data_IF_058281244935
#
_entry.id   IF_058281244935
#
_cell.length_a   1.000
_cell.length_b   1.000
_cell.length_c   1.000
_cell.angle_alpha   90.00
_cell.angle_beta   90.00
_cell.angle_gamma   90.00
#
_symmetry.space_group_name_H-M   'P 1'
#
loop_
_entity.id
_entity.type
_entity.pdbx_description
1 polymer ?
#
# COMPACT_ATOMS: atom_id res chain seq x y z
N UNK A 1 -12.85 -92.59 -17.50
CA UNK A 1 -11.63 -91.95 -18.03
C UNK A 1 -10.92 -90.33 -18.43
N UNK A 2 -10.21 -90.10 -17.93
CA UNK A 2 -9.31 -88.74 -17.42
C UNK A 2 -10.06 -87.45 -18.65
N UNK A 3 -10.13 -86.49 -17.93
CA UNK A 3 -10.54 -85.06 -18.72
C UNK A 3 -11.33 -83.75 -18.70
N UNK A 4 -9.86 -83.16 -17.30
CA UNK A 4 -9.54 -81.70 -17.21
C UNK A 4 -9.45 -81.35 -18.79
N UNK A 5 -10.17 -80.02 -18.96
CA UNK A 5 -9.62 -78.72 -19.24
C UNK A 5 -10.41 -77.70 -18.85
N UNK A 6 -9.59 -76.44 -18.12
CA UNK A 6 -9.85 -75.52 -17.48
C UNK A 6 -9.77 -74.61 -18.71
N UNK A 7 -10.22 -73.30 -18.87
CA UNK A 7 -10.14 -71.89 -18.91
C UNK A 7 -9.78 -71.51 -20.52
N UNK A 8 -10.31 -70.48 -21.23
CA UNK A 8 -10.09 -69.03 -20.75
C UNK A 8 -11.09 -68.26 -21.43
N UNK A 9 -11.70 -67.23 -20.80
CA UNK A 9 -12.98 -66.45 -21.48
C UNK A 9 -11.77 -65.20 -21.30
N UNK A 10 -11.17 -64.88 -22.07
CA UNK A 10 -9.79 -63.78 -23.05
C UNK A 10 -10.06 -63.31 -24.37
N UNK A 11 -10.81 -62.18 -24.27
CA UNK A 11 -10.81 -61.29 -25.45
C UNK A 11 -11.88 -59.78 -24.79
N UNK A 12 -10.87 -59.42 -24.63
CA UNK A 12 -11.39 -57.45 -24.28
C UNK A 12 -10.25 -56.59 -24.84
N UNK A 13 -11.06 -56.31 -26.25
CA UNK A 13 -11.06 -55.63 -27.22
C UNK A 13 -10.12 -54.24 -26.41
N UNK A 14 -8.77 -54.02 -26.75
CA UNK A 14 -8.18 -53.13 -26.66
C UNK A 14 -8.08 -51.66 -26.89
N UNK A 15 -9.36 -50.90 -26.27
CA UNK A 15 -10.26 -49.73 -26.33
C UNK A 15 -10.37 -48.87 -25.20
N UNK A 16 -9.48 -49.41 -24.20
CA UNK A 16 -9.62 -48.41 -23.07
C UNK A 16 -8.51 -49.05 -21.71
N UNK A 17 -7.29 -48.69 -22.31
CA UNK A 17 -5.99 -48.69 -21.14
C UNK A 17 -6.35 -47.40 -19.83
N UNK A 18 -6.55 -47.20 -18.89
CA UNK A 18 -7.06 -46.78 -18.17
C UNK A 18 -5.95 -45.78 -17.69
N UNK A 19 -5.59 -44.27 -18.26
CA UNK A 19 -4.30 -43.63 -18.12
C UNK A 19 -4.34 -43.36 -16.88
N UNK A 20 -3.86 -43.48 -15.58
CA UNK A 20 -3.81 -43.01 -14.24
C UNK A 20 -2.73 -42.27 -14.18
N UNK A 21 -2.64 -40.83 -14.55
CA UNK A 21 -1.80 -39.47 -14.13
C UNK A 21 -2.21 -38.87 -13.27
N UNK A 22 -1.95 -38.69 -12.20
CA UNK A 22 -2.16 -36.92 -11.68
C UNK A 22 -1.65 -35.65 -12.22
N UNK A 23 -1.64 -35.97 -13.80
CA UNK A 23 -1.05 -34.52 -14.67
C UNK A 23 -2.65 -34.36 -15.19
N UNK A 24 -3.66 -35.20 -15.34
CA UNK A 24 -4.94 -35.43 -15.85
C UNK A 24 -5.57 -33.54 -15.19
N UNK A 25 -5.66 -33.68 -14.23
CA UNK A 25 -6.59 -31.91 -13.79
C UNK A 25 -6.05 -30.75 -14.18
N UNK A 26 -4.57 -30.49 -14.30
CA UNK A 26 -4.36 -29.86 -14.94
C UNK A 26 -4.07 -29.12 -16.07
N UNK A 27 -4.22 -30.18 -16.77
CA UNK A 27 -4.43 -30.40 -18.21
C UNK A 27 -5.30 -30.59 -18.59
N UNK A 28 -6.58 -31.03 -18.17
CA UNK A 28 -7.65 -31.28 -18.16
C UNK A 28 -8.82 -29.99 -18.21
N UNK A 29 -8.15 -28.74 -17.27
CA UNK A 29 -8.69 -27.45 -17.17
C UNK A 29 -8.13 -26.88 -18.26
N UNK A 30 -6.74 -26.47 -18.25
CA UNK A 30 -6.40 -26.05 -19.53
C UNK A 30 -6.81 -26.64 -21.20
N UNK A 31 -7.15 -27.66 -20.88
CA UNK A 31 -7.99 -28.04 -22.60
C UNK A 31 -9.14 -28.33 -22.63
N UNK A 32 -9.82 -27.51 -21.19
CA UNK A 32 -11.26 -26.80 -21.34
C UNK A 32 -12.58 -28.41 -21.35
N UNK A 33 -11.42 -29.36 -21.09
CA UNK A 33 -12.82 -30.94 -20.70
C UNK A 33 -13.88 -30.43 -19.48
N UNK A 34 -13.18 -29.61 -18.48
CA UNK A 34 -13.69 -29.07 -17.52
C UNK A 34 -14.76 -28.62 -17.46
N UNK A 35 -14.34 -27.10 -18.62
CA UNK A 35 -15.72 -26.02 -19.00
C UNK A 35 -16.84 -26.69 -19.96
N UNK A 36 -16.53 -27.75 -20.62
CA UNK A 36 -17.34 -28.21 -21.48
C UNK A 36 -18.43 -29.74 -20.59
N UNK A 37 -18.54 -29.63 -19.16
CA UNK A 37 -19.12 -29.81 -18.65
C UNK A 37 -20.27 -29.12 -18.35
N UNK A 38 -21.59 -29.87 -18.60
CA UNK A 38 -23.11 -28.95 -18.64
C UNK A 38 -24.03 -28.34 -17.37
N UNK A 39 -22.96 -29.00 -16.47
CA UNK A 39 -23.11 -28.61 -14.57
C UNK A 39 -21.89 -27.13 -15.09
N UNK A 40 -21.06 -26.95 -15.55
CA UNK A 40 -19.89 -25.92 -15.57
C UNK A 40 -20.51 -24.44 -16.59
N UNK A 41 -21.17 -25.40 -17.56
CA UNK A 41 -21.37 -24.41 -19.07
C UNK A 41 -22.68 -23.67 -17.92
N UNK A 42 -24.02 -24.74 -17.08
CA UNK A 42 -24.98 -23.90 -16.86
C UNK A 42 -24.28 -22.19 -15.89
N UNK A 43 -23.17 -22.75 -15.06
CA UNK A 43 -22.81 -21.92 -13.85
C UNK A 43 -21.50 -20.66 -14.88
N UNK A 44 -21.45 -20.98 -16.02
CA UNK A 44 -20.21 -20.19 -16.21
C UNK A 44 -20.54 -19.00 -15.97
N UNK A 45 -21.51 -17.97 -16.38
CA UNK A 45 -21.37 -16.53 -15.90
C UNK A 45 -21.03 -16.09 -14.84
N UNK A 46 -21.88 -17.02 -13.84
CA UNK A 46 -21.49 -16.74 -11.95
C UNK A 46 -19.86 -17.02 -12.28
N UNK A 47 -19.10 -17.86 -13.17
CA UNK A 47 -17.61 -18.02 -12.60
C UNK A 47 -17.12 -16.41 -13.31
N UNK A 48 -17.36 -16.38 -14.17
CA UNK A 48 -16.99 -15.32 -15.08
C UNK A 48 -17.04 -13.96 -14.17
N UNK A 49 -18.22 -13.69 -13.54
CA UNK A 49 -19.15 -12.79 -12.53
C UNK A 49 -17.84 -12.73 -10.90
N UNK A 50 -17.87 -13.94 -10.92
CA UNK A 50 -16.23 -13.72 -9.65
C UNK A 50 -14.92 -13.58 -9.98
N UNK A 51 -14.65 -14.15 -11.19
CA UNK A 51 -13.44 -13.96 -11.96
C UNK A 51 -13.75 -12.18 -12.07
N UNK A 52 -14.49 -11.44 -12.91
CA UNK A 52 -14.65 -10.37 -12.74
C UNK A 52 -14.21 -9.45 -11.26
N UNK A 53 -15.18 -9.84 -10.08
CA UNK A 53 -14.79 -9.43 -9.03
C UNK A 53 -13.39 -9.37 -8.59
N UNK A 54 -12.85 -10.70 -8.78
CA UNK A 54 -11.27 -11.21 -8.37
C UNK A 54 -10.29 -9.74 -8.72
N UNK A 55 -10.71 -9.36 -10.31
CA UNK A 55 -9.73 -8.36 -10.76
C UNK A 55 -10.10 -7.24 -10.52
N UNK A 56 -11.54 -6.83 -9.82
CA UNK A 56 -11.97 -5.85 -8.94
C UNK A 56 -11.01 -5.65 -7.96
N UNK A 57 -10.80 -6.62 -7.33
CA UNK A 57 -10.71 -6.76 -6.22
C UNK A 57 -9.19 -6.56 -6.08
N UNK A 58 -8.51 -6.97 -6.72
CA UNK A 58 -7.08 -6.94 -7.14
C UNK A 58 -6.44 -5.12 -7.41
N UNK A 59 -7.25 -5.14 -8.29
CA UNK A 59 -6.89 -3.59 -8.46
C UNK A 59 -7.46 -2.49 -7.62
N UNK A 60 -8.64 -2.73 -6.67
CA UNK A 60 -8.97 -2.08 -5.80
C UNK A 60 -8.01 -2.11 -4.25
N UNK A 61 -7.34 -3.53 -4.57
CA UNK A 61 -5.91 -3.30 -3.12
C UNK A 61 -4.61 -2.89 -3.81
N UNK A 62 -4.14 -2.48 -5.23
CA UNK A 62 -3.17 -1.97 -5.85
C UNK A 62 -3.40 -0.22 -5.44
N UNK A 63 -4.23 0.31 -5.74
CA UNK A 63 -5.02 1.56 -5.64
C UNK A 63 -4.74 2.02 -4.06
N UNK A 64 -5.04 1.37 -3.16
CA UNK A 64 -4.95 1.67 -1.82
C UNK A 64 -3.59 1.39 -1.30
N UNK A 65 -2.85 0.49 -1.81
CA UNK A 65 -1.13 0.23 -1.30
C UNK A 65 -0.68 1.47 -2.16
N UNK A 66 -0.86 2.32 -3.17
CA UNK A 66 -0.42 3.65 -3.52
C UNK A 66 -0.76 4.64 -2.63
N UNK A 67 -2.18 4.96 -2.64
CA UNK A 67 -2.81 5.78 -1.75
C UNK A 67 -2.33 5.53 0.20
N UNK A 68 -1.61 4.27 0.21
CA UNK A 68 -1.04 4.35 1.67
C UNK A 68 0.02 4.53 1.50
N UNK A 69 1.17 4.71 0.82
CA UNK A 69 2.34 5.21 0.34
C UNK A 69 2.49 6.32 0.15
N UNK A 70 2.00 7.24 -0.61
CA UNK A 70 1.91 8.24 -0.67
C UNK A 70 1.38 9.17 0.80
N UNK A 71 0.13 8.88 1.39
CA UNK A 71 0.20 8.99 2.48
C UNK A 71 1.63 9.22 4.17
N UNK A 72 2.07 8.20 3.48
CA UNK A 72 3.27 8.00 4.32
C UNK A 72 4.39 8.64 3.88
N UNK A 73 4.75 8.90 2.71
CA UNK A 73 5.38 10.68 2.23
C UNK A 73 5.31 11.84 2.73
N UNK A 74 3.87 11.99 2.49
CA UNK A 74 3.74 13.06 3.32
C UNK A 74 3.27 13.88 4.45
N UNK A 75 3.46 12.54 5.07
CA UNK A 75 2.99 12.65 6.39
C UNK A 75 4.56 12.90 7.14
N UNK A 76 5.57 12.67 6.69
CA UNK A 76 6.91 12.73 6.44
C UNK A 76 7.76 13.84 6.37
N UNK A 77 6.83 14.55 4.95
CA UNK A 77 7.20 16.03 4.69
C UNK A 77 6.63 16.72 5.42
N UNK A 78 5.22 16.53 5.77
CA UNK A 78 4.35 17.51 6.64
C UNK A 78 5.21 17.68 8.39
N UNK A 79 6.21 16.55 8.66
CA UNK A 79 6.53 16.60 9.89
C UNK A 79 7.94 17.41 9.73
N UNK A 80 8.89 17.34 8.23
CA UNK A 80 9.43 18.10 8.29
C UNK A 80 9.29 19.42 8.33
N UNK A 81 8.82 20.02 7.40
CA UNK A 81 7.79 21.33 7.55
C UNK A 81 7.95 22.01 8.61
N UNK A 82 6.73 21.31 9.68
CA UNK A 82 6.90 21.88 10.76
C UNK A 82 7.85 21.61 11.82
N UNK A 83 9.09 20.46 11.64
CA UNK A 83 10.30 21.25 12.11
C UNK A 83 11.41 22.33 11.80
N UNK A 84 11.35 22.58 10.60
CA UNK A 84 11.37 23.66 10.22
C UNK A 84 11.43 24.94 10.19
N UNK A 85 9.39 25.03 10.44
CA UNK A 85 9.14 26.47 10.93
C UNK A 85 8.84 26.23 12.29
N UNK A 86 9.24 25.57 13.14
CA UNK A 86 9.79 25.51 14.57
C UNK A 86 11.12 26.10 14.30
N UNK A 87 12.59 25.32 14.30
CA UNK A 87 13.05 26.04 14.15
C UNK A 87 13.59 27.61 13.75
N UNK A 88 12.86 27.48 12.76
CA UNK A 88 13.12 28.90 11.93
C UNK A 88 12.64 30.33 13.10
N UNK A 89 11.38 29.97 13.73
CA UNK A 89 10.67 30.52 14.31
C UNK A 89 11.37 30.41 16.29
N UNK A 90 12.15 29.83 16.63
CA UNK A 90 13.36 29.55 17.48
C UNK A 90 14.20 30.66 17.07
N UNK A 91 15.20 30.37 16.15
CA UNK A 91 15.79 31.27 15.38
C UNK A 91 15.61 32.58 15.63
N UNK A 92 14.71 32.94 14.94
CA UNK A 92 14.11 34.72 15.20
C UNK A 92 13.80 34.80 16.64
N UNK A 93 13.47 34.02 17.31
CA UNK A 93 13.22 34.34 19.07
C UNK A 93 14.67 34.69 19.60
N UNK A 94 15.76 33.29 19.22
CA UNK A 94 16.83 34.09 20.05
C UNK A 94 17.53 35.23 19.14
N UNK A 95 17.64 35.38 17.95
CA UNK A 95 18.27 36.30 17.75
C UNK A 95 17.08 37.93 18.14
N UNK A 96 16.28 37.69 18.52
CA UNK A 96 14.86 39.00 18.72
C UNK A 96 15.06 39.34 20.46
N UNK A 97 16.17 38.27 20.93
CA UNK A 97 16.08 38.27 22.38
C UNK A 97 16.90 39.31 22.39
N UNK A 98 16.47 40.31 23.51
CA UNK A 98 17.08 41.70 24.64
C UNK A 98 18.55 41.82 24.69
N UNK A 99 18.78 40.41 25.47
CA UNK A 99 20.13 40.16 25.76
C UNK A 99 21.19 39.59 24.29
N UNK A 100 20.34 38.95 23.57
CA UNK A 100 21.20 38.55 22.28
C UNK A 100 21.29 40.32 21.22
N UNK A 101 19.96 41.12 21.26
CA UNK A 101 20.23 42.32 20.35
C UNK A 101 21.43 43.22 20.94
N UNK A 102 21.36 43.55 22.16
CA UNK A 102 22.04 44.13 23.52
C UNK A 102 23.70 43.86 22.92
N UNK A 103 24.00 42.37 22.63
CA UNK A 103 24.86 41.66 22.36
C UNK A 103 25.54 42.50 20.80
N UNK A 104 24.73 42.49 19.89
CA UNK A 104 25.02 42.12 18.67
C UNK A 104 25.51 43.92 18.61
N UNK A 105 24.29 44.97 19.04
CA UNK A 105 24.69 46.34 18.93
C UNK A 105 26.12 46.87 19.51
N UNK A 106 26.99 46.13 20.42
CA UNK A 106 27.93 46.12 21.56
C UNK A 106 29.07 45.78 20.48
N UNK A 107 28.98 44.55 19.77
CA UNK A 107 29.68 43.85 18.28
C UNK A 107 30.00 44.86 17.53
N UNK A 108 28.78 45.60 17.02
CA UNK A 108 28.23 45.86 15.33
C UNK A 108 29.15 47.63 15.91
N UNK A 109 29.65 47.90 17.41
CA UNK A 109 30.17 49.26 17.72
C UNK A 109 28.74 50.39 17.71
N UNK A 110 27.75 49.95 18.06
CA UNK A 110 26.71 51.33 17.96
C UNK A 110 26.55 51.67 19.18
N UNK A 111 26.89 52.73 19.99
CA UNK A 111 26.92 53.88 21.21
C UNK A 111 25.17 53.64 21.95
N UNK A 112 24.57 52.12 21.50
CA UNK A 112 23.44 52.43 21.68
C UNK A 112 23.00 51.42 23.44
N UNK A 113 22.00 52.44 24.21
CA UNK A 113 22.39 51.68 25.63
C UNK A 113 20.95 51.32 25.85
N UNK A 114 20.93 50.04 26.47
CA UNK A 114 19.06 49.33 26.76
C UNK A 114 18.47 50.86 27.87
N UNK A 115 17.20 50.94 27.49
CA UNK A 115 16.04 52.12 28.41
C UNK A 115 16.14 51.45 29.58
N UNK A 116 16.26 51.44 30.82
CA UNK A 116 16.03 50.58 31.73
C UNK A 116 14.78 51.84 32.37
N UNK A 117 14.48 52.88 31.68
CA UNK A 117 13.26 53.55 32.38
C UNK A 117 12.21 53.16 31.82
N UNK A 118 10.99 52.87 32.22
CA UNK A 118 9.37 52.38 31.54
C UNK A 118 9.32 53.69 31.23
N UNK A 119 8.34 53.35 29.63
CA UNK A 119 7.61 54.17 29.03
C UNK A 119 6.56 55.00 29.43
N UNK A 120 6.88 56.27 29.69
CA UNK A 120 5.62 57.38 30.23
C UNK A 120 4.80 57.36 29.17
N UNK A 121 3.37 57.14 29.53
CA UNK A 121 2.15 57.99 28.77
C UNK A 121 1.94 59.13 28.91
N UNK A 122 2.10 60.01 27.43
CA UNK A 122 1.35 61.14 27.32
C UNK A 122 0.12 61.43 27.04
N UNK A 123 -0.42 62.26 28.22
CA UNK A 123 -1.91 62.71 28.06
C UNK A 123 -1.51 64.11 27.39
N UNK A 124 -2.83 63.82 26.57
CA UNK A 124 -2.52 65.23 26.13
C UNK A 124 -3.65 66.14 26.94
N UNK A 125 -3.70 67.04 27.25
CA UNK A 125 -4.93 68.19 27.77
C UNK A 125 -5.53 68.79 27.63
N UNK A 126 -6.76 68.47 27.52
CA UNK A 126 -8.00 68.74 26.11
C UNK A 126 -8.16 70.63 26.69
#
# INVERSE_FOLDING_TARGET
MFGFKRKYKDFISPKEEIKETPSGSFKDIISGSVLSKDVVVHHLPFILFIAILGIYYISNRYHSERVYREMVSLEKELKELRFESITTASDLMYMSKQSEVVKRVEKEGLDLIESTEPPVKIYLEK
#
